data_IF_432398995907
#
_entry.id   IF_432398995907
#
_cell.length_a   1.000
_cell.length_b   1.000
_cell.length_c   1.000
_cell.angle_alpha   90.00
_cell.angle_beta   90.00
_cell.angle_gamma   90.00
#
_symmetry.space_group_name_H-M   'P 1'
#
loop_
_entity.id
_entity.type
_entity.pdbx_description
1 polymer ?
#
# COMPACT_ATOMS: atom_id res chain seq x y z
N UNK A 1 9.69 -15.45 39.73
CA UNK A 1 9.16 -15.32 38.02
C UNK A 1 8.28 -13.65 38.34
N UNK A 2 9.10 -13.00 38.94
CA UNK A 2 8.20 -11.33 39.00
C UNK A 2 9.87 -10.29 38.82
N UNK A 3 10.23 -10.07 37.31
CA UNK A 3 11.12 -8.54 37.16
C UNK A 3 10.66 -7.88 35.49
N UNK A 4 9.21 -8.44 35.51
CA UNK A 4 8.91 -7.73 34.39
C UNK A 4 7.81 -6.44 34.13
N UNK A 5 7.24 -6.16 35.44
CA UNK A 5 6.35 -5.24 36.10
C UNK A 5 6.96 -3.59 36.10
N UNK A 6 8.43 -4.25 36.86
CA UNK A 6 9.42 -2.28 36.53
C UNK A 6 9.77 -1.96 35.58
N UNK A 7 10.31 -3.14 34.57
CA UNK A 7 11.14 -2.52 33.31
C UNK A 7 9.92 -2.01 32.44
N UNK A 8 8.19 -2.67 32.39
CA UNK A 8 7.60 -2.33 31.32
C UNK A 8 6.84 -0.40 31.75
N UNK A 9 6.66 -0.36 33.31
CA UNK A 9 6.63 0.45 33.62
C UNK A 9 7.67 1.84 33.32
N UNK A 10 8.83 1.32 33.53
CA UNK A 10 10.39 2.40 32.99
C UNK A 10 10.56 2.76 31.65
N UNK A 11 10.21 1.73 30.75
CA UNK A 11 9.74 1.79 29.74
C UNK A 11 8.71 2.54 28.74
N UNK A 12 7.08 2.57 29.97
CA UNK A 12 6.18 3.09 29.44
C UNK A 12 6.14 4.70 29.05
N UNK A 13 7.62 5.14 30.69
CA UNK A 13 7.44 6.10 30.84
C UNK A 13 8.74 6.95 30.02
N UNK A 14 10.03 6.23 30.05
CA UNK A 14 10.65 6.39 28.42
C UNK A 14 9.77 6.86 27.44
N UNK A 15 9.00 6.14 26.83
CA UNK A 15 8.06 6.46 25.78
C UNK A 15 7.20 7.44 25.63
N UNK A 16 7.09 7.94 26.88
CA UNK A 16 5.68 8.98 26.72
C UNK A 16 6.83 10.13 26.94
N UNK A 17 7.83 10.38 27.41
CA UNK A 17 9.05 11.01 27.39
C UNK A 17 9.49 11.45 26.06
N UNK A 18 9.51 10.50 25.50
CA UNK A 18 10.09 10.96 24.18
C UNK A 18 8.93 11.16 23.38
N UNK A 19 7.58 10.98 23.09
CA UNK A 19 6.50 11.39 22.39
C UNK A 19 6.46 12.82 22.83
N UNK A 20 6.17 13.09 24.49
CA UNK A 20 6.23 14.41 24.52
C UNK A 20 7.05 15.66 23.96
N UNK A 21 8.62 15.16 23.60
CA UNK A 21 9.51 15.74 22.92
C UNK A 21 9.57 15.61 21.29
N UNK A 22 8.60 14.78 21.08
CA UNK A 22 8.01 14.86 19.28
C UNK A 22 6.89 15.59 19.41
N UNK A 23 6.37 15.32 19.99
CA UNK A 23 4.81 16.25 19.59
C UNK A 23 5.27 17.98 19.86
N UNK A 24 6.01 18.09 21.05
CA UNK A 24 6.70 19.47 20.52
C UNK A 24 7.49 20.51 19.16
N UNK A 25 8.20 19.42 19.05
CA UNK A 25 8.36 19.18 17.49
C UNK A 25 7.85 19.23 16.47
N UNK A 26 6.35 18.92 16.37
CA UNK A 26 5.78 18.59 15.74
C UNK A 26 5.72 17.07 14.81
N UNK A 27 6.53 15.88 15.14
CA UNK A 27 6.94 15.15 14.64
C UNK A 27 6.60 13.73 14.95
N UNK A 28 5.95 13.96 15.93
CA UNK A 28 4.95 12.71 16.39
C UNK A 28 4.16 11.67 15.39
N UNK A 29 4.49 10.51 15.06
CA UNK A 29 3.65 10.19 13.96
C UNK A 29 1.97 9.46 14.35
N UNK A 30 2.36 9.52 15.68
CA UNK A 30 1.17 9.58 16.14
C UNK A 30 -0.11 10.70 16.37
N UNK A 31 0.38 11.57 15.74
CA UNK A 31 -0.20 12.99 16.06
C UNK A 31 -1.30 12.81 15.18
N UNK A 32 -2.41 13.53 15.34
CA UNK A 32 -3.53 13.45 14.46
C UNK A 32 -3.23 14.08 12.66
N UNK A 33 -2.55 15.22 12.69
CA UNK A 33 -2.05 15.72 11.44
C UNK A 33 -1.64 14.01 10.43
N UNK A 34 -0.71 13.44 11.07
CA UNK A 34 -0.12 12.26 10.43
C UNK A 34 -1.06 11.08 10.51
N UNK A 35 -1.75 10.93 11.41
CA UNK A 35 -2.62 9.87 11.25
C UNK A 35 -3.66 9.47 9.87
N UNK A 36 -3.90 10.38 9.23
CA UNK A 36 -4.51 10.57 7.53
C UNK A 36 -3.42 9.90 6.94
N UNK A 37 -2.15 10.03 7.08
CA UNK A 37 -1.22 9.73 6.13
C UNK A 37 -1.41 8.14 5.44
N UNK A 38 -1.47 7.40 6.66
CA UNK A 38 -1.74 5.81 6.33
C UNK A 38 -3.20 6.06 5.82
N UNK A 39 -4.33 6.57 6.20
CA UNK A 39 -5.63 6.32 5.51
C UNK A 39 -5.73 6.76 4.33
N UNK A 40 -4.88 7.61 3.52
CA UNK A 40 -5.16 7.71 1.99
C UNK A 40 -4.20 7.07 1.33
N UNK A 41 -3.33 6.17 1.92
CA UNK A 41 -2.71 4.99 1.05
C UNK A 41 -3.83 4.14 0.73
N UNK A 42 -4.89 3.29 1.96
CA UNK A 42 -5.87 2.44 1.85
C UNK A 42 -6.60 2.70 0.64
N UNK A 43 -7.24 4.26 0.39
CA UNK A 43 -8.17 4.52 -0.69
C UNK A 43 -7.50 4.24 -1.97
N UNK A 44 -6.26 5.03 -1.98
CA UNK A 44 -5.44 4.98 -3.31
C UNK A 44 -5.73 3.36 -3.45
N UNK A 45 -5.52 2.55 -2.61
CA UNK A 45 -4.97 1.66 -3.02
C UNK A 45 -6.22 0.55 -3.43
N UNK A 46 -7.52 0.80 -2.69
CA UNK A 46 -8.73 0.86 -3.38
C UNK A 46 -9.07 1.03 -5.10
N UNK A 47 -8.49 2.50 -4.80
CA UNK A 47 -8.83 2.90 -6.58
C UNK A 47 -7.93 2.19 -7.33
N UNK A 48 -6.82 1.88 -6.81
CA UNK A 48 -5.87 1.69 -7.60
C UNK A 48 -6.38 -0.03 -8.06
N UNK A 49 -6.65 -0.65 -7.08
CA UNK A 49 -7.49 -1.88 -7.60
C UNK A 49 -8.67 -1.81 -8.72
N UNK A 50 -9.38 -1.17 -8.54
CA UNK A 50 -10.61 -0.87 -9.34
C UNK A 50 -10.11 -0.90 -10.67
N UNK A 51 -9.25 -0.07 -11.18
CA UNK A 51 -8.21 0.11 -11.67
C UNK A 51 -7.88 -0.67 -12.80
N UNK A 52 -6.71 -1.61 -11.92
CA UNK A 52 -6.33 -2.71 -12.54
C UNK A 52 -6.97 -3.77 -12.78
N UNK A 53 -8.11 -3.76 -12.15
CA UNK A 53 -9.92 -5.17 -12.32
C UNK A 53 -10.39 -4.55 -13.83
N UNK A 54 -10.36 -3.22 -13.91
CA UNK A 54 -10.59 -2.81 -15.65
C UNK A 54 -9.91 -3.06 -16.64
N UNK A 55 -8.44 -2.95 -16.35
CA UNK A 55 -7.63 -3.12 -17.27
C UNK A 55 -7.50 -4.42 -17.50
N UNK A 56 -7.51 -5.14 -16.58
CA UNK A 56 -7.49 -6.88 -16.93
C UNK A 56 -8.60 -7.47 -17.64
N UNK A 57 -9.95 -6.87 -17.16
CA UNK A 57 -11.20 -6.79 -18.39
C UNK A 57 -10.75 -6.69 -19.39
N UNK A 58 -10.43 -5.48 -20.01
CA UNK A 58 -10.23 -4.91 -21.13
C UNK A 58 -9.34 -6.13 -22.18
N UNK A 59 -8.05 -6.42 -21.84
CA UNK A 59 -7.40 -7.35 -21.59
C UNK A 59 -7.70 -8.41 -21.96
N UNK A 60 -9.14 -9.35 -21.36
CA UNK A 60 -9.65 -10.52 -21.39
C UNK A 60 -10.67 -9.82 -22.70
N UNK A 61 -11.24 -8.64 -23.02
CA UNK A 61 -12.36 -8.58 -24.15
C UNK A 61 -11.16 -8.55 -25.44
N UNK A 62 -10.25 -8.11 -24.99
CA UNK A 62 -9.41 -7.75 -26.30
C UNK A 62 -8.98 -9.04 -26.91
N UNK A 63 -8.64 -9.98 -25.99
CA UNK A 63 -7.92 -11.40 -26.22
C UNK A 63 -9.60 -12.02 -26.74
N UNK A 64 -10.30 -11.98 -26.54
CA UNK A 64 -11.74 -13.10 -26.72
C UNK A 64 -12.08 -12.06 -28.01
N UNK A 65 -11.63 -11.15 -28.66
CA UNK A 65 -12.12 -10.47 -30.38
C UNK A 65 -10.51 -10.91 -31.33
N UNK A 66 -10.01 -11.44 -30.34
CA UNK A 66 -8.72 -12.04 -31.24
C UNK A 66 -7.73 -10.78 -30.96
N UNK A 67 -7.71 -9.51 -30.60
CA UNK A 67 -7.07 -8.55 -30.51
C UNK A 67 -5.73 -8.45 -30.27
N UNK A 68 -4.72 -9.54 -30.18
CA UNK A 68 -3.51 -9.42 -29.33
C UNK A 68 -2.98 -8.33 -29.18
N UNK A 69 -2.69 -7.39 -30.74
CA UNK A 69 -2.19 -6.02 -30.09
C UNK A 69 -2.74 -4.79 -29.18
N UNK A 70 -4.08 -5.01 -28.90
CA UNK A 70 -4.58 -3.98 -27.50
C UNK A 70 -4.27 -4.94 -26.33
N UNK A 71 -4.09 -6.02 -26.45
CA UNK A 71 -3.89 -6.78 -25.21
C UNK A 71 -2.81 -6.77 -25.03
N UNK A 72 -1.39 -6.78 -25.76
CA UNK A 72 0.01 -6.36 -25.36
C UNK A 72 0.01 -4.76 -24.84
N UNK A 73 -0.55 -3.94 -25.58
CA UNK A 73 -0.61 -2.69 -25.55
C UNK A 73 -0.90 -2.07 -24.33
N UNK A 74 -2.07 -2.92 -23.79
CA UNK A 74 -2.29 -2.54 -22.30
C UNK A 74 -1.66 -3.43 -21.09
N UNK A 75 -1.05 -4.50 -21.12
CA UNK A 75 0.01 -5.30 -20.81
C UNK A 75 0.94 -4.16 -20.28
N UNK A 76 1.69 -3.34 -21.47
CA UNK A 76 2.81 -2.66 -21.43
C UNK A 76 2.40 -1.69 -20.80
N UNK A 77 1.41 -0.83 -20.80
CA UNK A 77 0.64 0.69 -19.82
C UNK A 77 0.77 0.20 -18.66
N UNK A 78 0.37 -1.18 -17.88
CA UNK A 78 0.42 -1.50 -16.80
C UNK A 78 2.01 -1.61 -16.10
N UNK A 79 2.79 -2.08 -17.01
CA UNK A 79 4.35 -2.37 -16.89
C UNK A 79 5.11 -1.16 -17.23
N UNK A 80 4.36 -0.13 -17.97
CA UNK A 80 5.24 1.21 -17.48
C UNK A 80 4.75 2.32 -16.59
N UNK A 81 3.29 1.95 -16.03
CA UNK A 81 3.10 2.62 -14.82
C UNK A 81 3.60 1.71 -13.68
N UNK A 82 4.34 1.44 -13.62
CA UNK A 82 5.36 0.50 -12.50
C UNK A 82 4.34 -0.87 -11.58
N UNK A 83 2.93 -1.62 -12.48
CA UNK A 83 2.07 -2.44 -12.19
C UNK A 83 2.51 -3.83 -12.33
N UNK A 84 2.93 -4.59 -11.66
CA UNK A 84 3.41 -6.14 -11.98
C UNK A 84 2.45 -6.36 -11.22
N UNK A 85 2.06 -7.72 -12.20
CA UNK A 85 0.36 -7.83 -12.47
C UNK A 85 0.88 -9.82 -12.33
N UNK A 86 0.63 -10.36 -11.12
CA UNK A 86 0.55 -11.57 -10.60
C UNK A 86 -0.57 -12.48 -10.77
N UNK A 87 -1.09 -13.28 -11.63
CA UNK A 87 -2.03 -14.31 -11.64
C UNK A 87 -2.03 -15.19 -10.41
N UNK A 88 -2.83 -15.15 -9.55
CA UNK A 88 -2.93 -16.04 -8.93
C UNK A 88 -4.35 -17.05 -8.80
N UNK A 89 -4.88 -18.18 -8.03
CA UNK A 89 -5.68 -19.07 -8.62
C UNK A 89 -6.88 -18.24 -7.55
N UNK A 90 -6.83 -17.52 -6.73
CA UNK A 90 -7.49 -16.22 -6.03
C UNK A 90 -8.18 -14.95 -6.69
N UNK A 91 -6.80 -15.12 -7.87
CA UNK A 91 -7.57 -14.22 -8.92
C UNK A 91 -5.86 -13.36 -8.95
N UNK A 92 -6.38 -11.84 -10.07
CA UNK A 92 -5.02 -11.13 -10.38
C UNK A 92 -4.14 -10.72 -9.39
N UNK A 93 -3.20 -10.84 -8.45
CA UNK A 93 -3.08 -9.75 -7.66
C UNK A 93 -1.89 -8.58 -8.42
N UNK A 94 -2.08 -7.44 -8.07
CA UNK A 94 -0.77 -6.39 -8.34
C UNK A 94 0.25 -6.11 -7.60
N UNK A 95 1.38 -5.40 -7.72
CA UNK A 95 2.30 -5.24 -7.01
C UNK A 95 3.13 -4.16 -7.82
N UNK A 96 3.21 -2.92 -6.91
CA UNK A 96 4.14 -1.62 -7.49
C UNK A 96 5.43 -2.23 -7.30
N UNK A 97 6.15 -1.96 -8.42
CA UNK A 97 7.29 -2.08 -8.35
C UNK A 97 7.83 -0.79 -7.75
N UNK A 98 8.83 -1.35 -6.98
CA UNK A 98 8.81 -0.07 -6.08
C UNK A 98 10.27 0.62 -6.91
N UNK A 99 10.49 1.75 -7.83
CA UNK A 99 11.56 3.26 -8.47
C UNK A 99 12.45 2.74 -7.08
N UNK A 100 13.48 2.69 -7.51
CA UNK A 100 14.73 2.79 -6.77
C UNK A 100 14.90 4.31 -6.80
#
# INVERSE_FOLDING_TARGET
LLQGDGDDASLAQSLAQVRTMMSVLGVDPLAEQWAAAGASDAGLREAVDALVAVALEQRTAARARKDYQAADAIRDQLTAAGIAIEDTPQGPRWSLEQGN
#
